data_IF_408432716656
#
_entry.id   IF_408432716656
#
_cell.length_a   1.000
_cell.length_b   1.000
_cell.length_c   1.000
_cell.angle_alpha   90.00
_cell.angle_beta   90.00
_cell.angle_gamma   90.00
#
_symmetry.space_group_name_H-M   'P 1'
#
loop_
_entity.id
_entity.type
_entity.pdbx_description
1 polymer ?
#
# COMPACT_ATOMS: atom_id res chain seq x y z
N UNK A 1 -6.23 -1.54 -11.42
CA UNK A 1 -5.76 0.13 -11.91
C UNK A 1 -4.97 0.96 -11.05
N UNK A 2 -3.54 1.25 -11.81
CA UNK A 2 -2.24 1.55 -11.04
C UNK A 2 -3.31 2.72 -9.95
N UNK A 3 -2.31 2.59 -8.70
CA UNK A 3 -2.53 3.11 -8.12
C UNK A 3 -2.26 4.86 -7.95
N UNK A 4 -3.35 5.49 -8.16
CA UNK A 4 -3.35 7.16 -8.17
C UNK A 4 -1.96 7.76 -6.54
N UNK A 5 -1.10 8.04 -7.19
CA UNK A 5 -0.14 8.82 -6.05
C UNK A 5 0.56 9.84 -5.85
N UNK A 6 0.33 10.74 -4.86
CA UNK A 6 0.49 11.80 -4.26
C UNK A 6 1.50 12.30 -3.41
N UNK A 7 2.65 12.91 -4.42
CA UNK A 7 3.68 13.41 -3.28
C UNK A 7 3.36 14.60 -2.72
N UNK A 8 4.15 14.51 -1.27
CA UNK A 8 4.50 15.96 -0.95
C UNK A 8 6.05 16.15 -0.88
N UNK A 9 6.20 17.44 -1.28
CA UNK A 9 6.98 18.08 -2.21
C UNK A 9 7.35 19.45 -1.13
N UNK A 10 8.85 19.92 -0.40
CA UNK A 10 8.92 21.28 -0.33
C UNK A 10 9.68 21.31 0.71
N UNK A 11 10.50 22.58 0.68
CA UNK A 11 12.05 22.34 1.66
C UNK A 11 11.46 22.25 2.88
N UNK A 12 12.26 21.99 3.97
CA UNK A 12 12.30 21.71 5.54
C UNK A 12 11.47 22.26 5.99
N UNK A 13 11.24 21.67 7.01
CA UNK A 13 10.21 22.34 8.20
C UNK A 13 9.18 23.19 7.68
N UNK A 14 8.24 22.91 6.70
CA UNK A 14 7.36 23.19 6.19
C UNK A 14 6.00 22.70 6.30
N UNK A 15 5.94 21.60 7.56
CA UNK A 15 4.90 20.70 7.62
C UNK A 15 4.54 19.77 6.86
N UNK A 16 5.54 19.30 6.16
CA UNK A 16 5.44 18.26 5.40
C UNK A 16 4.70 16.81 5.97
N UNK A 17 5.76 15.90 6.77
CA UNK A 17 5.13 15.39 7.67
C UNK A 17 4.49 15.12 8.76
N UNK A 18 3.59 16.44 8.91
CA UNK A 18 2.41 17.08 9.87
C UNK A 18 1.36 16.92 8.70
N UNK A 19 1.55 16.81 7.85
CA UNK A 19 0.77 17.12 6.50
C UNK A 19 0.08 15.49 6.16
N UNK A 20 1.00 14.60 6.00
CA UNK A 20 1.54 13.36 5.77
C UNK A 20 0.66 12.29 6.35
N UNK A 21 0.91 12.44 8.18
CA UNK A 21 0.60 11.91 9.18
C UNK A 21 -1.01 12.42 8.78
N UNK A 22 -1.15 13.41 9.23
CA UNK A 22 -3.26 13.81 9.02
C UNK A 22 -3.75 12.97 7.77
N UNK A 23 -3.35 12.84 6.64
CA UNK A 23 -3.79 12.27 5.64
C UNK A 23 -3.89 10.75 5.71
N UNK A 24 -3.04 10.09 6.76
CA UNK A 24 -3.51 8.64 7.23
C UNK A 24 -3.61 8.91 8.29
N UNK A 25 -4.08 9.88 9.07
CA UNK A 25 -5.27 9.15 10.59
C UNK A 25 -6.55 9.69 10.03
N UNK A 26 -6.88 9.52 8.45
CA UNK A 26 -8.31 9.94 8.58
C UNK A 26 -8.77 8.20 8.18
N UNK A 27 -8.22 7.08 8.95
CA UNK A 27 -8.68 6.26 8.99
C UNK A 27 -7.67 5.26 10.30
N UNK A 28 -7.40 6.05 11.86
CA UNK A 28 -7.34 5.43 12.19
C UNK A 28 -6.83 6.50 13.93
N UNK A 29 -8.41 6.45 14.93
CA UNK A 29 -7.85 6.48 16.11
C UNK A 29 -6.96 5.49 16.92
N UNK A 30 -6.13 5.89 17.60
CA UNK A 30 -5.02 4.94 17.70
C UNK A 30 -3.10 5.52 17.01
N UNK A 31 -2.47 6.20 16.86
CA UNK A 31 -1.01 6.39 16.42
C UNK A 31 -0.44 5.79 18.15
N UNK A 32 0.84 5.42 18.08
CA UNK A 32 1.45 5.08 18.72
C UNK A 32 2.09 6.10 18.47
N UNK A 33 2.65 6.93 19.23
CA UNK A 33 3.79 8.31 18.95
C UNK A 33 5.04 8.01 18.85
N UNK A 34 5.87 7.46 17.94
CA UNK A 34 7.02 7.68 17.30
C UNK A 34 7.52 9.05 16.88
N UNK A 35 7.39 10.37 17.88
CA UNK A 35 8.44 11.22 17.57
C UNK A 35 9.74 11.08 17.29
N UNK A 36 10.07 11.18 15.89
CA UNK A 36 11.45 11.62 15.63
C UNK A 36 11.69 11.48 14.00
N UNK A 37 12.50 12.27 14.00
CA UNK A 37 13.46 12.59 12.76
C UNK A 37 13.31 11.70 11.92
N UNK A 38 12.52 11.42 10.81
CA UNK A 38 12.99 9.95 9.76
C UNK A 38 13.79 10.62 8.37
N UNK A 39 14.60 9.99 9.06
CA UNK A 39 15.66 9.69 7.52
C UNK A 39 14.71 9.40 6.38
N UNK A 40 14.08 8.48 6.54
CA UNK A 40 13.13 7.69 5.59
C UNK A 40 12.13 8.30 5.29
N UNK A 41 11.81 8.29 3.73
CA UNK A 41 10.76 8.74 2.93
C UNK A 41 9.28 7.82 3.25
N UNK A 42 8.47 8.37 3.70
CA UNK A 42 7.28 7.66 4.61
C UNK A 42 6.11 7.24 3.50
N UNK A 43 5.70 6.09 3.55
CA UNK A 43 4.38 5.91 2.33
C UNK A 43 3.34 5.65 3.24
N UNK A 44 2.29 5.81 2.64
CA UNK A 44 0.87 6.36 3.10
C UNK A 44 -0.14 5.67 2.19
N UNK A 45 -1.19 5.10 2.30
CA UNK A 45 -2.37 5.02 1.73
C UNK A 45 -3.61 6.20 2.55
N UNK A 46 -4.15 7.25 1.64
CA UNK A 46 -4.72 8.31 2.16
C UNK A 46 -6.48 7.91 1.97
N UNK A 47 -7.37 8.18 2.20
CA UNK A 47 -8.66 7.92 1.82
C UNK A 47 -9.54 9.17 1.94
N UNK A 48 -9.96 10.21 0.58
CA UNK A 48 -11.01 11.35 0.69
C UNK A 48 -12.39 10.74 0.03
N UNK A 49 -13.48 11.41 0.55
CA UNK A 49 -14.83 10.68 0.39
C UNK A 49 -14.90 9.80 -0.84
N UNK A 50 -14.23 8.51 -0.06
CA UNK A 50 -14.33 6.94 -0.51
C UNK A 50 -13.47 6.60 -1.75
N UNK A 51 -12.59 7.51 -1.90
CA UNK A 51 -11.41 7.60 -3.15
C UNK A 51 -10.52 7.84 -2.32
N UNK A 52 -9.74 6.17 -2.53
CA UNK A 52 -8.28 6.11 -1.75
C UNK A 52 -7.10 6.44 -3.08
N UNK A 53 -5.55 6.98 -2.53
CA UNK A 53 -4.69 7.39 -3.09
C UNK A 53 -3.66 7.26 -2.01
N UNK A 54 -2.82 6.93 -2.76
CA UNK A 54 -1.29 6.34 -2.43
C UNK A 54 -0.69 8.35 -2.17
N UNK A 55 -0.10 7.94 -0.72
CA UNK A 55 0.88 9.69 0.45
C UNK A 55 2.63 9.11 -0.21
N UNK A 56 3.42 10.08 -0.69
CA UNK A 56 4.63 9.86 -0.20
C UNK A 56 4.90 11.14 0.25
N UNK A 57 5.48 11.09 1.91
CA UNK A 57 6.04 12.22 2.09
C UNK A 57 7.87 11.89 1.37
N UNK A 58 8.42 12.81 0.71
CA UNK A 58 9.87 13.10 0.44
C UNK A 58 10.63 12.83 1.44
N UNK A 59 10.66 13.62 3.13
CA UNK A 59 11.16 13.27 3.85
C UNK A 59 11.92 14.78 3.88
N UNK A 60 13.41 14.70 4.80
CA UNK A 60 13.84 15.51 5.18
C UNK A 60 15.41 15.60 5.56
N UNK A 61 16.52 15.56 4.84
CA UNK A 61 17.48 16.08 4.87
C UNK A 61 18.50 14.91 4.50
N UNK A 62 19.66 14.91 3.93
CA UNK A 62 21.03 14.73 4.37
C UNK A 62 21.49 15.92 5.29
N UNK A 63 22.91 15.48 5.58
CA UNK A 63 23.30 16.11 6.18
C UNK A 63 25.12 16.22 5.68
N UNK A 64 25.00 18.00 5.14
CA UNK A 64 26.40 18.48 4.37
C UNK A 64 26.38 19.88 3.99
N UNK A 65 27.25 20.35 3.14
CA UNK A 65 27.36 21.69 3.22
C UNK A 65 26.10 22.45 2.17
N UNK A 66 26.10 23.42 2.33
CA UNK A 66 24.92 23.76 1.19
C UNK A 66 24.80 23.40 0.00
N UNK A 67 25.80 23.56 -0.91
CA UNK A 67 25.60 22.58 -2.42
C UNK A 67 25.46 21.16 -2.00
N UNK A 68 25.82 20.17 -1.28
CA UNK A 68 25.49 19.18 -1.00
C UNK A 68 23.52 18.81 -0.85
N UNK A 69 23.52 19.55 0.25
CA UNK A 69 22.07 20.01 0.48
C UNK A 69 20.86 20.24 -0.57
N UNK A 70 21.72 21.01 -1.51
CA UNK A 70 20.58 21.36 -2.67
C UNK A 70 20.28 20.24 -3.61
N UNK A 71 21.73 19.93 -3.74
CA UNK A 71 21.66 18.59 -5.20
C UNK A 71 20.22 17.51 -5.02
N UNK A 72 20.73 17.00 -3.25
CA UNK A 72 20.19 16.04 -2.62
C UNK A 72 18.31 16.62 -2.39
N UNK A 73 17.88 17.52 -2.34
CA UNK A 73 16.54 18.30 -2.42
C UNK A 73 15.78 17.64 -3.75
N UNK A 74 16.66 18.42 -4.98
CA UNK A 74 16.96 18.58 -6.70
C UNK A 74 16.06 16.84 -6.54
N UNK A 75 17.48 16.07 -6.76
CA UNK A 75 16.88 14.51 -6.51
C UNK A 75 15.67 14.41 -6.45
N UNK A 76 14.88 14.67 -5.22
CA UNK A 76 14.03 14.56 -4.70
C UNK A 76 12.97 14.64 -4.95
N UNK A 77 12.98 16.00 -5.68
CA UNK A 77 11.93 16.69 -6.15
C UNK A 77 11.65 15.85 -8.03
N UNK A 78 12.82 15.77 -8.44
CA UNK A 78 12.59 15.02 -9.70
C UNK A 78 12.15 13.54 -9.93
N UNK A 79 12.38 12.96 -8.86
CA UNK A 79 12.27 11.49 -8.65
C UNK A 79 9.93 11.44 -8.11
N UNK A 80 9.88 12.51 -7.12
CA UNK A 80 8.58 12.80 -6.81
C UNK A 80 8.15 13.11 -8.53
N UNK A 81 8.49 13.82 -9.23
CA UNK A 81 7.97 14.31 -10.65
C UNK A 81 8.01 13.32 -11.69
N UNK A 82 8.68 11.83 -11.34
CA UNK A 82 8.81 10.64 -12.02
C UNK A 82 7.33 10.10 -11.84
N UNK A 83 7.15 10.05 -10.32
CA UNK A 83 6.73 8.72 -9.97
C UNK A 83 5.43 8.93 -9.76
N UNK A 84 5.06 10.14 -8.87
CA UNK A 84 3.58 11.06 -8.46
C UNK A 84 2.70 11.45 -9.63
N UNK A 85 1.00 10.79 -9.45
CA UNK A 85 0.01 11.05 -10.49
C UNK A 85 -0.04 13.18 -10.14
N UNK A 86 0.02 13.65 -8.95
CA UNK A 86 -0.03 14.76 -8.50
C UNK A 86 1.51 15.15 -7.52
N UNK A 87 1.61 16.50 -7.52
CA UNK A 87 2.80 16.99 -6.83
C UNK A 87 1.58 17.90 -5.96
N UNK A 88 2.22 17.98 -4.31
CA UNK A 88 1.74 19.16 -3.76
C UNK A 88 2.72 19.61 -3.10
N UNK A 89 3.06 21.05 -4.01
CA UNK A 89 4.35 21.68 -3.39
C UNK A 89 4.09 22.74 -1.94
N UNK A 90 4.19 22.09 -1.41
CA UNK A 90 4.05 23.16 0.42
C UNK A 90 5.40 23.52 0.97
N UNK A 91 4.67 24.95 1.02
CA UNK A 91 5.36 26.13 1.65
C UNK A 91 5.03 26.34 2.66
N UNK A 92 6.06 27.67 3.18
CA UNK A 92 5.67 27.96 4.97
C UNK A 92 5.16 29.32 4.77
N UNK A 93 3.56 29.88 4.85
CA UNK A 93 3.62 31.08 5.47
C UNK A 93 4.22 32.41 6.37
N UNK A 94 4.68 31.55 7.65
CA UNK A 94 5.48 31.87 8.51
C UNK A 94 6.79 32.42 8.41
N UNK A 95 7.23 31.80 7.09
CA UNK A 95 8.61 32.25 6.59
C UNK A 95 8.87 32.78 5.58
N UNK A 96 7.80 32.82 5.06
CA UNK A 96 7.89 33.47 3.81
C UNK A 96 8.25 32.93 2.09
N UNK A 97 8.47 33.44 1.26
CA UNK A 97 8.95 32.68 -0.05
C UNK A 97 10.54 32.84 0.41
N UNK A 98 11.43 31.61 0.12
CA UNK A 98 12.91 31.95 -0.16
C UNK A 98 13.33 30.99 -1.13
N UNK A 99 14.58 31.34 -1.24
CA UNK A 99 15.45 31.25 -2.62
C UNK A 99 15.02 29.41 -2.58
N UNK A 100 15.14 28.73 -2.00
CA UNK A 100 14.81 27.02 -1.97
C UNK A 100 13.58 27.02 -2.53
N UNK A 101 12.27 27.96 -2.00
CA UNK A 101 11.00 27.92 -2.94
C UNK A 101 10.80 28.19 -4.18
N UNK A 102 11.53 29.05 -4.68
CA UNK A 102 11.79 29.48 -5.89
C UNK A 102 12.35 28.53 -6.43
N UNK A 103 13.60 28.34 -6.25
CA UNK A 103 14.37 26.85 -7.26
C UNK A 103 13.67 25.80 -7.42
N UNK A 104 12.84 25.46 -6.30
CA UNK A 104 11.61 23.86 -6.33
C UNK A 104 10.80 24.59 -7.60
N UNK A 105 10.28 25.48 -7.22
CA UNK A 105 8.98 26.13 -8.20
C UNK A 105 9.75 26.46 -9.73
N UNK A 106 10.77 26.57 -10.09
CA UNK A 106 11.52 26.26 -11.31
C UNK A 106 11.76 25.17 -12.46
N UNK A 107 11.83 24.45 -10.59
CA UNK A 107 11.65 22.59 -11.79
C UNK A 107 9.86 22.11 -11.56
N UNK A 108 9.80 22.07 -10.91
CA UNK A 108 7.96 22.20 -10.47
C UNK A 108 7.22 22.15 -11.73
N UNK A 109 7.54 23.52 -12.29
CA UNK A 109 6.95 24.09 -13.38
C UNK A 109 7.10 24.07 -14.78
N UNK A 110 8.23 22.95 -14.73
CA UNK A 110 8.32 21.81 -15.84
C UNK A 110 7.95 20.59 -15.78
N UNK A 111 7.32 20.22 -14.59
CA UNK A 111 6.60 19.00 -14.96
C UNK A 111 5.40 19.02 -15.57
N UNK A 112 5.21 18.14 -16.82
CA UNK A 112 4.00 17.77 -17.04
C UNK A 112 2.88 17.60 -15.98
N UNK A 113 3.15 17.19 -14.90
CA UNK A 113 2.20 16.40 -13.56
C UNK A 113 1.58 17.60 -13.28
N UNK A 114 0.18 17.50 -12.40
CA UNK A 114 -0.42 18.76 -12.16
C UNK A 114 0.91 19.14 -10.41
N UNK A 115 0.64 20.44 -10.62
CA UNK A 115 1.15 20.82 -9.21
C UNK A 115 0.44 21.62 -8.04
N UNK A 116 0.05 21.46 -7.20
CA UNK A 116 -0.97 22.15 -6.48
C UNK A 116 0.05 22.99 -5.51
N UNK A 117 0.13 24.01 -5.41
CA UNK A 117 0.68 25.10 -4.26
C UNK A 117 0.21 24.75 -3.11
N UNK A 118 0.32 24.56 -2.00
CA UNK A 118 0.08 24.31 -0.80
C UNK A 118 1.05 25.36 0.58
N UNK A 119 0.42 26.57 0.96
CA UNK A 119 1.05 27.46 1.58
C UNK A 119 0.50 27.16 3.02
N UNK A 120 0.99 26.39 3.83
CA UNK A 120 1.14 25.61 5.17
C UNK A 120 1.30 26.98 6.23
N UNK A 121 0.45 26.23 7.48
CA UNK A 121 0.48 27.02 9.03
C UNK A 121 -0.67 28.47 8.61
N UNK A 122 -1.34 28.68 7.95
CA UNK A 122 -1.95 29.72 7.99
C UNK A 122 -3.36 29.46 8.85
N UNK A 123 -3.04 29.74 10.03
CA UNK A 123 -3.88 29.55 11.56
C UNK A 123 -4.63 30.97 11.35
N UNK A 124 -4.52 31.96 10.83
CA UNK A 124 -5.31 32.82 11.43
C UNK A 124 -5.47 34.15 10.35
N UNK A 125 -6.40 34.85 10.10
CA UNK A 125 -6.64 36.06 9.20
C UNK A 125 -4.59 36.36 8.96
N UNK A 126 -4.42 37.08 9.84
CA UNK A 126 -3.15 38.38 9.37
C UNK A 126 -2.14 37.13 8.24
N UNK A 127 -1.68 35.86 9.14
CA UNK A 127 -1.52 34.69 8.09
C UNK A 127 -2.21 34.62 6.76
N UNK A 128 -3.63 35.08 6.86
CA UNK A 128 -3.66 34.73 5.39
C UNK A 128 -3.61 35.61 4.56
N UNK A 129 -3.49 36.92 4.59
CA UNK A 129 -2.82 37.97 3.73
C UNK A 129 -1.29 38.09 3.73
N UNK A 130 -0.91 37.44 4.85
CA UNK A 130 0.72 37.18 4.74
C UNK A 130 1.00 36.04 3.13
N UNK A 131 0.52 35.13 3.53
CA UNK A 131 0.51 34.35 2.57
C UNK A 131 -0.43 34.62 1.01
N UNK A 132 -0.65 35.67 0.47
CA UNK A 132 -0.71 36.79 -0.55
C UNK A 132 0.08 36.14 -1.65
N UNK A 133 1.39 37.04 -0.76
CA UNK A 133 2.74 36.75 -1.77
C UNK A 133 3.08 35.48 -2.22
N UNK A 134 2.62 34.27 -2.11
CA UNK A 134 2.67 32.82 -3.19
C UNK A 134 2.00 32.83 -4.20
N UNK A 135 1.27 33.74 -4.36
CA UNK A 135 0.81 33.51 -5.63
C UNK A 135 1.71 34.19 -7.09
N UNK A 136 2.61 34.68 -6.49
CA UNK A 136 3.90 35.20 -7.50
C UNK A 136 4.90 33.88 -8.17
N UNK A 137 4.41 32.98 -7.38
CA UNK A 137 5.18 31.66 -7.54
C UNK A 137 4.55 30.84 -8.73
N UNK A 138 3.47 31.30 -9.32
CA UNK A 138 3.21 31.30 -10.72
C UNK A 138 2.15 29.61 -10.89
N UNK A 139 1.98 29.21 -9.65
CA UNK A 139 0.64 28.16 -9.81
C UNK A 139 -0.63 28.53 -10.16
N UNK A 140 -1.07 27.90 -10.78
CA UNK A 140 -2.66 27.64 -11.10
C UNK A 140 -3.52 27.61 -9.78
N UNK A 141 -3.12 26.64 -9.31
CA UNK A 141 -3.97 26.45 -8.06
C UNK A 141 -2.90 26.53 -7.01
N UNK A 142 -3.46 27.26 -5.95
CA UNK A 142 -3.26 27.44 -4.73
C UNK A 142 -3.75 27.69 -3.48
N UNK A 143 -3.32 26.87 -2.56
CA UNK A 143 -3.93 26.10 -1.39
C UNK A 143 -3.91 26.39 -0.25
N UNK A 144 -4.27 27.56 1.11
CA UNK A 144 -4.03 28.19 2.34
C UNK A 144 -4.36 27.08 2.81
N UNK A 145 -3.63 26.44 4.18
CA UNK A 145 -3.89 25.28 4.68
C UNK A 145 -3.33 25.43 6.46
N UNK A 146 -3.29 24.87 7.04
CA UNK A 146 -2.91 24.45 8.54
C UNK A 146 -2.83 23.21 8.25
N UNK A 147 -1.62 22.47 8.17
CA UNK A 147 -1.67 20.65 8.40
C UNK A 147 -2.01 20.23 10.19
N UNK A 148 -1.81 21.38 11.11
CA UNK A 148 -1.84 20.97 12.58
C UNK A 148 -3.38 21.16 12.93
N UNK A 149 -3.80 22.08 12.72
CA UNK A 149 -5.33 22.42 12.75
C UNK A 149 -6.65 21.70 11.86
N UNK A 150 -6.18 20.83 10.50
CA UNK A 150 -6.86 20.69 9.45
C UNK A 150 -7.32 21.84 8.59
N UNK A 151 -7.68 22.88 9.14
CA UNK A 151 -7.85 24.11 8.38
C UNK A 151 -7.69 24.01 6.76
N UNK A 152 -8.21 23.58 5.80
CA UNK A 152 -8.09 24.21 4.34
C UNK A 152 -7.77 22.53 3.94
N UNK A 153 -7.79 21.93 4.65
CA UNK A 153 -7.28 20.42 4.27
C UNK A 153 -8.58 19.99 3.37
N UNK A 154 -9.49 20.16 3.67
CA UNK A 154 -10.86 19.71 2.59
C UNK A 154 -10.61 20.14 1.14
N UNK A 155 -10.58 21.24 0.72
CA UNK A 155 -10.85 21.95 -0.18
C UNK A 155 -9.33 21.61 -0.92
N UNK A 156 -7.95 21.27 -0.63
CA UNK A 156 -6.89 20.59 -1.47
C UNK A 156 -7.21 18.78 -1.66
N UNK A 157 -7.95 18.17 -0.97
CA UNK A 157 -8.22 17.04 -0.95
C UNK A 157 -8.93 16.85 -1.86
N UNK A 158 -9.84 17.73 -1.98
CA UNK A 158 -11.23 17.53 -3.03
C UNK A 158 -10.43 17.62 -4.46
N UNK A 159 -9.65 19.20 -4.12
CA UNK A 159 -8.70 19.15 -5.88
C UNK A 159 -7.47 17.75 -6.07
N UNK A 160 -7.37 17.51 -5.17
CA UNK A 160 -6.34 15.79 -5.36
C UNK A 160 -7.39 15.20 -6.01
N UNK A 161 -8.96 14.74 -5.35
CA UNK A 161 -9.74 13.74 -6.03
C UNK A 161 -10.29 13.91 -7.20
N UNK A 162 -10.27 15.05 -7.64
CA UNK A 162 -10.99 15.40 -9.11
C UNK A 162 -9.59 15.23 -10.16
N UNK A 163 -8.87 15.21 -9.67
CA UNK A 163 -7.20 14.84 -10.74
C UNK A 163 -7.42 13.13 -10.63
N UNK A 164 -7.89 12.45 -10.19
CA UNK A 164 -8.37 10.79 -10.23
C UNK A 164 -9.39 10.57 -11.12
N UNK A 165 -8.61 9.66 -12.34
CA UNK A 165 -9.64 8.98 -13.20
C UNK A 165 -10.46 8.07 -12.56
N UNK A 166 -12.14 8.59 -12.95
CA UNK A 166 -12.87 7.90 -13.10
C UNK A 166 -12.97 6.13 -12.69
N UNK A 167 -13.79 6.11 -11.32
CA UNK A 167 -12.95 4.46 -10.79
C UNK A 167 -14.15 3.65 -11.99
N UNK A 168 -13.39 2.75 -12.78
CA UNK A 168 -14.38 1.71 -14.35
C UNK A 168 -15.52 1.18 -12.91
N UNK A 169 -16.22 1.50 -12.68
CA UNK A 169 -17.87 0.33 -12.16
C UNK A 169 -17.95 -0.71 -12.76
N UNK A 170 -17.59 -2.09 -12.27
CA UNK A 170 -17.22 -3.09 -12.83
C UNK A 170 -18.97 -3.75 -13.44
N UNK A 171 -19.07 -4.14 -14.80
CA UNK A 171 -20.29 -4.77 -15.19
C UNK A 171 -20.06 -6.03 -14.57
N UNK A 172 -21.34 -6.54 -14.20
CA UNK A 172 -21.27 -8.26 -13.09
C UNK A 172 -20.91 -9.39 -14.36
N UNK A 173 -21.51 -8.70 -15.43
CA UNK A 173 -21.90 -9.31 -16.39
C UNK A 173 -20.22 -10.02 -17.74
N UNK A 174 -19.30 -9.22 -17.44
CA UNK A 174 -17.82 -9.24 -17.90
C UNK A 174 -17.11 -10.57 -17.36
N UNK A 175 -18.07 -11.92 -17.98
CA UNK A 175 -16.67 -13.22 -17.58
C UNK A 175 -15.71 -13.07 -18.37
N UNK A 176 -14.62 -11.96 -18.30
CA UNK A 176 -13.42 -12.32 -18.71
C UNK A 176 -12.45 -12.76 -17.78
N UNK A 177 -12.25 -13.63 -17.22
CA UNK A 177 -11.16 -14.46 -16.13
C UNK A 177 -9.97 -13.48 -16.56
N UNK A 178 -9.95 -12.90 -15.19
CA UNK A 178 -8.93 -12.00 -15.58
C UNK A 178 -7.68 -12.86 -15.59
N UNK A 179 -6.47 -12.71 -15.73
CA UNK A 179 -5.53 -13.06 -15.88
C UNK A 179 -4.61 -12.90 -14.52
N UNK A 180 -4.60 -13.59 -13.50
CA UNK A 180 -4.19 -12.92 -12.52
C UNK A 180 -2.88 -12.11 -11.98
N UNK A 181 -2.34 -11.08 -11.44
CA UNK A 181 -1.47 -10.47 -11.37
C UNK A 181 -0.73 -10.87 -10.05
N UNK A 182 0.66 -10.72 -10.56
CA UNK A 182 1.52 -11.36 -8.87
C UNK A 182 2.30 -10.23 -9.27
N UNK A 183 3.08 -9.93 -7.90
CA UNK A 183 4.04 -9.14 -7.78
C UNK A 183 5.41 -9.71 -6.65
N UNK A 184 5.82 -9.80 -7.04
CA UNK A 184 7.25 -10.17 -6.09
C UNK A 184 7.72 -8.69 -5.13
N UNK A 185 7.45 -8.43 -4.25
CA UNK A 185 7.80 -7.70 -3.21
C UNK A 185 8.88 -7.97 -2.21
N UNK A 186 9.06 -7.27 -1.03
CA UNK A 186 10.10 -7.06 -0.46
C UNK A 186 11.59 -6.35 -0.08
N UNK A 187 12.31 -6.38 0.71
CA UNK A 187 13.15 -5.82 1.05
C UNK A 187 14.38 -5.48 -0.15
N UNK A 188 15.27 -4.64 -0.10
CA UNK A 188 16.11 -4.56 -1.10
C UNK A 188 16.99 -6.00 -0.56
N UNK A 189 17.99 -6.91 -1.49
CA UNK A 189 18.85 -7.98 -1.36
C UNK A 189 18.31 -8.99 -0.84
N UNK A 190 16.86 -9.37 -0.48
CA UNK A 190 16.26 -10.23 -0.05
C UNK A 190 16.14 -11.50 -1.16
N UNK A 191 16.32 -11.19 -2.17
CA UNK A 191 16.39 -12.07 -3.17
C UNK A 191 15.85 -12.17 -4.30
N UNK A 192 14.53 -10.84 -4.56
CA UNK A 192 13.92 -10.31 -5.49
C UNK A 192 13.58 -10.88 -6.82
N UNK A 193 15.41 -10.23 -7.67
CA UNK A 193 15.69 -10.53 -8.62
C UNK A 193 15.84 -11.78 -9.05
N UNK A 194 16.74 -12.71 -8.02
CA UNK A 194 16.76 -13.48 -7.77
C UNK A 194 15.73 -15.24 -7.96
N UNK A 195 15.26 -14.25 -7.57
CA UNK A 195 13.82 -15.09 -7.73
C UNK A 195 12.79 -15.40 -9.02
N UNK A 196 13.00 -13.93 -9.42
CA UNK A 196 12.43 -13.69 -10.42
C UNK A 196 13.31 -14.05 -11.69
N UNK A 197 14.37 -14.22 -11.72
CA UNK A 197 15.39 -14.71 -12.92
C UNK A 197 15.45 -16.55 -12.84
N UNK A 198 15.39 -16.72 -11.64
CA UNK A 198 15.41 -18.56 -11.32
C UNK A 198 13.78 -18.90 -11.60
N UNK A 199 12.64 -18.07 -11.47
CA UNK A 199 11.58 -18.40 -12.64
C UNK A 199 11.57 -18.32 -13.95
N UNK A 200 12.48 -17.62 -14.56
CA UNK A 200 12.46 -17.49 -16.05
C UNK A 200 13.37 -18.38 -16.66
N UNK A 201 14.77 -18.79 -15.85
CA UNK A 201 15.95 -19.54 -16.09
C UNK A 201 15.67 -20.89 -16.15
N UNK A 202 14.03 -21.10 -15.96
CA UNK A 202 13.70 -23.09 -15.54
C UNK A 202 12.80 -23.02 -17.26
N UNK A 203 13.03 -24.26 -18.23
CA UNK A 203 12.15 -24.39 -18.77
C UNK A 203 11.36 -25.35 -19.10
N UNK A 204 10.70 -24.68 -18.24
CA UNK A 204 9.03 -24.83 -17.79
C UNK A 204 8.70 -23.14 -17.51
N UNK A 205 7.74 -23.29 -19.20
CA UNK A 205 6.83 -22.10 -19.76
C UNK A 205 7.17 -21.38 -20.08
N UNK A 206 6.67 -21.51 -21.50
CA UNK A 206 6.82 -20.48 -22.72
C UNK A 206 6.39 -19.33 -22.51
N UNK A 207 6.83 -18.08 -22.85
CA UNK A 207 6.84 -16.56 -22.93
C UNK A 207 5.73 -16.64 -24.39
N UNK A 208 4.77 -16.43 -24.01
CA UNK A 208 3.45 -16.14 -25.76
C UNK A 208 3.75 -14.90 -26.07
N UNK A 209 4.15 -14.78 -27.20
CA UNK A 209 4.24 -13.53 -27.58
C UNK A 209 3.03 -13.38 -28.84
N UNK A 210 1.78 -13.14 -27.85
CA UNK A 210 0.72 -12.50 -28.42
C UNK A 210 0.63 -10.77 -28.65
N UNK A 211 0.34 -11.04 -30.20
CA UNK A 211 0.60 -9.60 -30.75
C UNK A 211 -0.54 -9.20 -30.38
N UNK A 212 -0.15 -7.45 -29.32
CA UNK A 212 -0.78 -6.29 -29.12
C UNK A 212 -0.49 -5.80 -27.53
N UNK A 213 0.14 -6.71 -26.96
CA UNK A 213 1.18 -6.57 -25.61
C UNK A 213 2.05 -5.33 -25.46
N UNK A 214 2.58 -4.62 -26.52
CA UNK A 214 3.20 -3.96 -26.52
C UNK A 214 2.87 -2.02 -26.14
N UNK A 215 2.75 -2.06 -25.22
CA UNK A 215 3.23 -0.75 -24.63
C UNK A 215 3.74 -0.53 -23.19
N UNK A 216 4.18 -1.29 -22.22
CA UNK A 216 4.71 -0.85 -20.96
C UNK A 216 5.19 -2.79 -20.80
N UNK A 217 6.84 -2.10 -20.75
CA UNK A 217 7.65 -3.38 -20.83
C UNK A 217 7.99 -4.09 -19.09
N UNK A 218 6.64 -3.58 -18.41
CA UNK A 218 7.09 -4.16 -17.36
C UNK A 218 6.14 -5.76 -17.05
N UNK A 219 5.35 -5.99 -17.33
CA UNK A 219 4.26 -7.32 -17.17
C UNK A 219 4.78 -8.13 -17.80
N UNK A 220 5.06 -9.62 -17.57
CA UNK A 220 5.45 -10.64 -18.18
C UNK A 220 4.13 -11.73 -18.05
N UNK A 221 3.86 -12.23 -19.16
CA UNK A 221 2.94 -13.48 -19.06
C UNK A 221 3.74 -14.70 -18.87
N UNK A 222 2.78 -15.50 -18.40
CA UNK A 222 3.69 -17.13 -18.29
C UNK A 222 2.44 -18.00 -17.89
N UNK A 223 2.62 -19.16 -17.96
CA UNK A 223 1.28 -19.96 -18.41
C UNK A 223 1.58 -21.62 -17.47
N UNK A 224 1.87 -21.69 -16.32
CA UNK A 224 2.44 -22.29 -15.41
C UNK A 224 1.55 -23.41 -14.97
N UNK A 225 1.39 -24.25 -14.96
CA UNK A 225 0.64 -25.58 -14.23
C UNK A 225 -1.13 -25.79 -15.05
N UNK A 226 -0.97 -25.51 -16.40
CA UNK A 226 -2.13 -24.97 -17.24
C UNK A 226 -2.62 -23.58 -16.96
N UNK A 227 -2.10 -22.91 -15.71
CA UNK A 227 -2.77 -21.74 -15.46
C UNK A 227 -2.24 -20.33 -16.07
N UNK A 228 -2.77 -19.60 -16.47
CA UNK A 228 -2.35 -18.24 -16.80
C UNK A 228 -2.01 -16.99 -16.21
N UNK A 229 -0.68 -16.64 -15.57
CA UNK A 229 -0.66 -15.50 -15.13
C UNK A 229 0.06 -14.03 -15.47
N UNK A 230 0.17 -13.43 -14.78
CA UNK A 230 1.38 -12.05 -15.11
C UNK A 230 2.20 -11.98 -13.58
N UNK A 231 3.60 -12.01 -13.89
CA UNK A 231 4.46 -11.53 -13.08
C UNK A 231 4.15 -9.90 -13.31
N UNK A 232 4.77 -9.55 -12.29
CA UNK A 232 4.39 -7.51 -12.67
C UNK A 232 6.36 -7.65 -12.04
N UNK A 233 7.24 -6.97 -12.77
CA UNK A 233 8.42 -6.78 -12.46
C UNK A 233 8.25 -5.78 -11.45
N UNK A 234 8.62 -5.66 -10.00
CA UNK A 234 8.95 -4.80 -9.37
C UNK A 234 10.07 -4.46 -9.54
N UNK A 235 11.05 -4.60 -10.29
CA UNK A 235 12.67 -4.96 -10.41
C UNK A 235 13.03 -4.79 -11.90
N UNK A 236 13.14 -4.09 -12.46
CA UNK A 236 13.41 -3.52 -13.66
C UNK A 236 14.64 -4.26 -14.44
N UNK A 237 13.91 -5.73 -14.74
CA UNK A 237 15.40 -6.56 -15.22
C UNK A 237 15.36 -6.29 -16.39
N UNK A 238 15.01 -5.14 -17.19
CA UNK A 238 15.48 -4.79 -18.86
C UNK A 238 16.70 -3.89 -19.27
N UNK A 239 17.06 -3.28 -17.94
CA UNK A 239 18.11 -2.29 -17.94
C UNK A 239 19.14 -2.30 -17.33
N UNK A 240 20.25 -3.70 -17.93
CA UNK A 240 21.66 -3.54 -17.76
C UNK A 240 21.88 -2.22 -18.53
N UNK A 241 21.94 -1.12 -17.58
CA UNK A 241 23.02 0.09 -18.05
C UNK A 241 23.71 0.75 -16.85
N UNK A 242 24.94 0.47 -16.48
CA UNK A 242 26.09 1.18 -15.65
C UNK A 242 25.04 2.52 -14.97
N UNK A 243 24.59 2.34 -13.78
CA UNK A 243 24.79 4.31 -13.38
C UNK A 243 24.26 3.54 -12.22
N UNK A 244 25.92 3.79 -10.91
CA UNK A 244 25.86 3.73 -9.96
C UNK A 244 25.47 5.53 -9.27
N UNK A 245 23.98 4.93 -9.05
CA UNK A 245 23.36 5.83 -8.05
C UNK A 245 21.91 5.25 -7.58
N UNK A 246 22.29 5.71 -6.30
CA UNK A 246 20.61 4.97 -5.28
C UNK A 246 19.84 3.93 -5.82
N UNK A 247 20.13 2.72 -5.88
CA UNK A 247 19.65 1.67 -6.52
C UNK A 247 18.07 1.41 -5.08
N UNK A 248 18.21 1.18 -4.17
CA UNK A 248 17.31 1.16 -3.19
C UNK A 248 16.25 2.02 -3.20
N UNK A 249 16.35 3.03 -3.44
CA UNK A 249 15.06 4.19 -3.34
C UNK A 249 13.77 3.65 -4.53
N UNK A 250 14.70 3.53 -5.93
CA UNK A 250 13.61 3.55 -6.73
C UNK A 250 12.97 2.20 -7.24
N UNK A 251 13.79 0.98 -5.75
CA UNK A 251 13.35 -0.49 -5.71
C UNK A 251 11.63 -0.29 -4.66
N UNK A 252 11.37 0.86 -3.92
CA UNK A 252 10.63 0.66 -3.22
C UNK A 252 9.36 1.19 -3.60
N UNK A 253 9.24 2.40 -4.66
CA UNK A 253 8.10 2.82 -5.27
C UNK A 253 7.64 1.79 -6.42
N UNK A 254 8.88 1.14 -7.48
CA UNK A 254 8.29 0.42 -8.53
C UNK A 254 7.75 -0.92 -7.57
N UNK A 255 8.34 -1.46 -6.18
CA UNK A 255 7.22 -2.43 -5.98
C UNK A 255 6.24 -2.10 -4.59
N UNK A 256 5.59 -0.53 -4.63
CA UNK A 256 4.50 -0.16 -4.38
C UNK A 256 3.90 -0.26 -5.37
N UNK A 257 4.23 0.45 -6.68
CA UNK A 257 2.84 0.57 -8.22
C UNK A 257 2.92 -1.29 -8.75
N UNK A 258 3.83 -1.73 -8.59
CA UNK A 258 3.49 -3.53 -8.76
C UNK A 258 2.96 -3.68 -8.32
N UNK A 259 2.36 -3.24 -6.29
CA UNK A 259 1.73 -4.26 -5.40
C UNK A 259 0.22 -3.16 -5.78
N UNK A 260 0.27 -2.27 -6.33
CA UNK A 260 -1.12 -1.68 -6.68
C UNK A 260 -1.85 -2.26 -7.94
N UNK A 261 -1.46 -2.75 -8.94
CA UNK A 261 -2.00 -3.74 -10.33
C UNK A 261 -2.17 -4.95 -9.69
N UNK A 262 -0.76 -5.50 -9.23
CA UNK A 262 -1.27 -6.47 -8.69
C UNK A 262 -2.38 -7.12 -7.66
N UNK A 263 -2.81 -8.49 -8.02
CA UNK A 263 -4.00 -9.15 -7.09
C UNK A 263 -3.30 -10.31 -5.98
N UNK A 264 -2.40 -10.33 -5.86
CA UNK A 264 -1.33 -11.33 -5.07
C UNK A 264 -0.23 -10.83 -5.00
N UNK A 265 0.13 -10.57 -3.62
CA UNK A 265 1.60 -10.00 -3.42
C UNK A 265 3.11 -10.98 -2.61
N UNK A 266 3.90 -11.54 -3.50
CA UNK A 266 4.35 -12.39 -3.18
C UNK A 266 5.71 -11.75 -2.13
N UNK A 267 5.49 -11.69 -0.78
CA UNK A 267 6.43 -10.90 0.44
C UNK A 267 7.21 -11.89 0.36
N UNK A 268 9.00 -11.48 0.07
CA UNK A 268 10.06 -12.22 0.16
C UNK A 268 10.81 -11.64 1.64
N UNK A 269 10.68 -12.57 2.57
CA UNK A 269 11.60 -12.32 3.63
C UNK A 269 13.23 -13.25 3.41
N UNK A 270 14.36 -12.18 4.45
CA UNK A 270 15.44 -12.85 4.48
C UNK A 270 15.41 -13.67 5.88
N UNK A 271 15.29 -15.10 5.90
CA UNK A 271 15.74 -15.82 7.22
C UNK A 271 16.29 -15.90 7.55
N UNK A 272 17.66 -15.32 7.76
CA UNK A 272 18.56 -14.93 8.68
C UNK A 272 18.95 -13.61 9.08
N UNK A 273 18.44 -12.65 8.25
CA UNK A 273 17.80 -11.39 9.25
C UNK A 273 16.55 -11.48 10.06
N UNK A 274 15.65 -12.43 9.61
CA UNK A 274 14.03 -12.49 10.15
C UNK A 274 13.01 -11.08 9.78
N UNK A 275 12.52 -11.40 10.00
CA UNK A 275 11.12 -9.84 9.81
C UNK A 275 11.48 -8.54 10.46
N UNK A 276 11.62 -7.75 9.62
CA UNK A 276 12.52 -6.35 10.46
C UNK A 276 10.91 -4.99 10.35
N UNK A 277 11.36 -4.11 10.55
CA UNK A 277 10.69 -2.63 10.66
C UNK A 277 9.67 -2.54 9.51
N UNK A 278 10.74 -2.44 8.40
CA UNK A 278 10.40 -2.47 7.01
C UNK A 278 9.45 -3.21 6.21
N UNK A 279 9.65 -4.91 6.53
CA UNK A 279 9.04 -5.58 6.04
C UNK A 279 7.85 -5.44 6.40
N UNK A 280 7.16 -5.26 7.82
CA UNK A 280 6.09 -5.11 8.25
C UNK A 280 5.15 -3.88 7.94
N UNK A 281 6.06 -2.98 7.21
CA UNK A 281 5.39 -1.79 6.48
C UNK A 281 4.96 -2.11 5.36
N UNK A 282 5.76 -2.58 4.56
CA UNK A 282 5.27 -3.41 3.01
C UNK A 282 4.45 -4.67 3.25
N UNK A 283 4.50 -5.34 4.18
CA UNK A 283 2.93 -6.31 4.79
C UNK A 283 1.77 -5.62 4.80
N UNK A 284 1.81 -4.39 5.97
CA UNK A 284 0.83 -3.61 6.32
C UNK A 284 0.20 -2.85 5.29
N UNK A 285 0.97 -2.24 4.52
CA UNK A 285 0.61 -2.07 3.44
C UNK A 285 -0.27 -2.31 2.06
N UNK A 286 0.25 -3.87 1.76
CA UNK A 286 -0.30 -4.29 1.43
C UNK A 286 -2.13 -4.90 1.55
N UNK A 287 -1.67 -5.31 2.99
CA UNK A 287 -3.15 -5.66 3.19
C UNK A 287 -4.07 -4.39 3.63
N UNK A 288 -3.62 -3.15 3.98
CA UNK A 288 -4.63 -2.22 3.76
C UNK A 288 -5.14 -1.71 2.44
N UNK A 289 -4.30 -2.05 1.37
CA UNK A 289 -4.97 -2.23 -0.02
C UNK A 289 -5.26 -3.60 -0.27
N UNK A 290 -5.72 -4.24 0.54
CA UNK A 290 -6.49 -5.68 -0.01
C UNK A 290 -5.87 -6.75 -0.57
N UNK A 291 -4.60 -6.62 -0.61
CA UNK A 291 -4.09 -7.40 -2.21
C UNK A 291 -3.76 -8.81 -0.98
N UNK A 292 -4.07 -10.18 -1.55
CA UNK A 292 -3.54 -11.15 -1.53
C UNK A 292 -2.10 -10.97 -1.27
N UNK A 293 -1.90 -11.99 -0.29
CA UNK A 293 -0.47 -11.94 0.42
C UNK A 293 -0.13 -13.50 0.83
N UNK A 294 1.12 -13.86 0.10
CA UNK A 294 1.95 -15.10 0.62
C UNK A 294 3.20 -14.76 0.77
N UNK A 295 3.92 -15.12 2.09
CA UNK A 295 5.17 -14.90 2.75
C UNK A 295 6.16 -15.69 2.25
N UNK A 296 7.46 -15.57 1.77
CA UNK A 296 8.58 -16.55 1.25
C UNK A 296 9.54 -16.09 1.86
N UNK A 297 9.75 -16.44 2.92
CA UNK A 297 10.86 -16.91 4.15
C UNK A 297 12.28 -17.84 3.24
N UNK A 298 13.13 -16.73 2.37
CA UNK A 298 14.06 -16.88 1.67
C UNK A 298 15.38 -16.87 1.99
N UNK A 299 16.52 -17.29 1.30
CA UNK A 299 17.91 -17.85 2.27
C UNK A 299 17.92 -19.37 3.08
N UNK A 300 16.87 -19.85 3.03
CA UNK A 300 16.36 -20.71 4.47
C UNK A 300 17.61 -22.09 4.09
N UNK A 301 18.41 -22.29 3.18
CA UNK A 301 19.17 -22.84 3.38
C UNK A 301 20.77 -22.03 4.08
N UNK A 302 20.89 -21.23 4.65
CA UNK A 302 21.94 -20.27 5.34
C UNK A 302 21.71 -20.82 6.75
N UNK A 303 20.67 -21.23 6.66
CA UNK A 303 19.81 -21.12 8.40
C UNK A 303 20.76 -22.29 8.81
N UNK A 304 21.89 -22.30 9.64
CA UNK A 304 22.62 -23.14 10.75
C UNK A 304 21.36 -23.95 11.90
N UNK A 305 22.13 -25.01 12.19
CA UNK A 305 21.90 -26.33 13.02
C UNK A 305 19.77 -26.39 12.93
N UNK A 306 19.55 -26.46 11.77
CA UNK A 306 18.39 -26.98 11.61
C UNK A 306 17.80 -28.26 12.58
N UNK A 307 16.82 -28.11 13.63
CA UNK A 307 16.40 -28.82 14.24
C UNK A 307 14.87 -28.85 13.54
N UNK A 308 14.10 -30.25 13.99
CA UNK A 308 13.11 -30.70 13.32
C UNK A 308 11.70 -30.08 13.37
N UNK A 309 11.52 -28.64 14.66
CA UNK A 309 10.92 -28.12 14.67
C UNK A 309 11.42 -26.36 14.23
N UNK A 310 12.75 -26.62 14.15
CA UNK A 310 13.07 -25.05 13.53
C UNK A 310 11.80 -24.14 12.80
N UNK A 311 11.56 -24.95 11.77
CA UNK A 311 10.77 -24.02 10.80
C UNK A 311 9.23 -23.82 11.24
N UNK A 312 8.73 -24.75 12.03
CA UNK A 312 7.48 -24.70 12.57
C UNK A 312 7.29 -23.63 13.71
N UNK A 313 8.22 -23.34 14.52
CA UNK A 313 8.91 -22.42 15.73
C UNK A 313 9.30 -21.17 14.88
N UNK A 314 9.45 -20.99 14.20
CA UNK A 314 9.80 -19.71 13.11
C UNK A 314 8.73 -19.15 12.33
N UNK A 315 7.95 -19.78 11.76
CA UNK A 315 6.44 -20.15 11.35
C UNK A 315 5.62 -19.39 12.37
N UNK A 316 5.30 -20.06 13.88
CA UNK A 316 4.86 -19.15 15.04
C UNK A 316 5.48 -17.85 15.21
N UNK A 317 6.57 -17.45 15.54
CA UNK A 317 7.13 -16.46 15.92
C UNK A 317 7.06 -15.33 14.51
N UNK A 318 6.63 -15.51 13.35
CA UNK A 318 6.36 -14.55 12.39
C UNK A 318 5.34 -14.29 12.21
N UNK A 319 3.99 -15.87 12.69
CA UNK A 319 2.53 -15.00 12.78
C UNK A 319 2.25 -14.01 14.02
N UNK A 320 2.89 -14.47 14.69
CA UNK A 320 2.93 -13.16 16.43
C UNK A 320 2.86 -12.08 15.84
N UNK A 321 4.44 -11.52 15.01
CA UNK A 321 4.57 -10.20 14.52
C UNK A 321 3.45 -10.08 13.71
N UNK A 322 3.22 -10.43 12.64
CA UNK A 322 2.09 -10.39 11.47
C UNK A 322 0.88 -9.99 12.48
N UNK A 323 0.18 -10.32 13.69
CA UNK A 323 -0.84 -10.23 13.83
C UNK A 323 -1.40 -8.46 13.57
N UNK A 324 -2.73 -8.21 13.23
CA UNK A 324 -3.85 -9.10 13.44
C UNK A 324 -4.09 -9.81 12.29
N UNK A 325 -3.38 -9.65 11.26
CA UNK A 325 -3.62 -10.74 10.00
C UNK A 325 -2.40 -11.59 9.90
N UNK A 326 -2.73 -12.29 10.26
CA UNK A 326 -1.84 -13.70 10.23
C UNK A 326 -2.30 -14.80 9.64
N UNK A 327 -3.41 -14.99 9.27
CA UNK A 327 -3.63 -15.81 8.40
C UNK A 327 -3.63 -15.80 6.91
N UNK A 328 -1.87 -15.89 6.65
CA UNK A 328 -1.21 -16.09 5.71
C UNK A 328 -0.27 -17.07 5.33
N UNK A 329 -0.21 -17.66 4.26
CA UNK A 329 0.90 -18.63 3.93
C UNK A 329 2.04 -18.35 4.10
N UNK A 330 3.01 -19.13 4.35
CA UNK A 330 4.47 -19.19 4.75
C UNK A 330 4.91 -20.30 4.18
N UNK A 331 5.92 -19.81 3.34
CA UNK A 331 6.96 -20.79 2.42
C UNK A 331 8.49 -20.48 2.45
N UNK A 332 8.83 -21.48 3.35
CA UNK A 332 10.16 -21.54 3.70
C UNK A 332 11.10 -22.07 2.04
N UNK A 333 11.60 -20.84 1.68
CA UNK A 333 12.45 -21.28 0.20
C UNK A 333 14.23 -20.81 0.35
N UNK A 334 14.35 -21.52 -0.92
CA UNK A 334 15.77 -21.39 -1.09
C UNK A 334 15.72 -20.76 -2.87
N UNK A 335 16.22 -19.41 -3.13
CA UNK A 335 16.43 -19.03 -4.50
C UNK A 335 17.74 -19.71 -5.16
N UNK A 336 18.79 -19.78 -4.00
CA UNK A 336 20.10 -20.14 -4.72
C UNK A 336 19.90 -22.07 -4.86
N UNK A 337 19.58 -22.42 -4.37
CA UNK A 337 19.31 -23.55 -4.68
C UNK A 337 17.99 -24.08 -5.26
N UNK A 338 16.97 -23.38 -6.07
CA UNK A 338 15.85 -23.61 -6.47
C UNK A 338 14.77 -24.25 -5.63
N UNK A 339 14.98 -24.38 -4.12
CA UNK A 339 13.99 -24.84 -3.67
C UNK A 339 12.74 -24.38 -3.25
N UNK A 340 11.35 -24.93 -3.70
CA UNK A 340 10.34 -24.72 -3.63
C UNK A 340 9.42 -23.16 -3.87
N UNK A 341 10.96 -22.96 -4.99
CA UNK A 341 10.29 -21.83 -5.31
C UNK A 341 9.00 -21.90 -6.89
N UNK A 342 8.75 -22.62 -7.24
CA UNK A 342 7.81 -23.24 -7.91
C UNK A 342 6.26 -23.74 -6.90
N UNK A 343 6.80 -24.03 -5.47
CA UNK A 343 5.31 -23.95 -4.67
C UNK A 343 4.98 -22.66 -4.46
N UNK A 344 5.87 -21.50 -4.12
CA UNK A 344 5.20 -20.31 -3.86
C UNK A 344 4.38 -19.81 -5.27
N UNK A 345 4.90 -19.94 -6.73
CA UNK A 345 3.61 -20.15 -7.65
C UNK A 345 2.06 -20.74 -7.44
N UNK A 346 2.48 -22.08 -6.92
CA UNK A 346 1.22 -22.57 -6.76
C UNK A 346 0.61 -21.90 -5.83
N UNK A 347 0.97 -21.91 -4.75
CA UNK A 347 -0.12 -20.75 -3.47
C UNK A 347 -0.39 -19.44 -3.99
N UNK A 348 0.76 -18.88 -4.57
CA UNK A 348 -0.03 -17.55 -5.31
C UNK A 348 -1.40 -17.48 -5.97
N UNK A 349 -1.56 -18.59 -7.00
CA UNK A 349 -2.49 -19.06 -7.26
C UNK A 349 -3.36 -19.48 -6.60
N UNK A 350 -3.43 -19.89 -5.38
CA UNK A 350 -4.59 -20.48 -4.56
C UNK A 350 -4.91 -19.37 -4.09
N UNK A 351 -4.27 -18.83 -3.16
CA UNK A 351 -4.81 -17.48 -2.42
C UNK A 351 -5.32 -16.53 -3.56
N UNK A 352 -5.18 -16.67 -5.04
CA UNK A 352 -5.83 -15.54 -5.78
C UNK A 352 -7.29 -16.16 -5.81
N UNK A 353 -7.37 -17.64 -6.22
CA UNK A 353 -8.71 -18.24 -5.64
C UNK A 353 -9.52 -18.17 -4.60
N UNK A 354 -8.94 -18.04 -3.49
CA UNK A 354 -9.38 -17.72 -1.83
C UNK A 354 -9.95 -16.33 -2.17
N UNK A 355 -9.00 -15.22 -3.08
CA UNK A 355 -9.94 -13.69 -3.02
C UNK A 355 -10.84 -13.61 -3.66
N UNK A 356 -10.74 -14.69 -4.91
CA UNK A 356 -12.42 -14.32 -5.95
C UNK A 356 -13.68 -15.05 -5.20
N UNK A 357 -13.47 -15.92 -3.50
CA UNK A 357 -14.43 -16.79 -3.47
C UNK A 357 -15.63 -16.04 -3.06
N UNK A 358 -16.56 -16.68 -3.68
CA UNK A 358 -18.38 -16.04 -3.20
C UNK A 358 -18.55 -17.03 -2.22
N UNK A 359 -19.52 -16.66 -1.06
CA UNK A 359 -20.14 -17.44 -0.13
C UNK A 359 -21.90 -16.96 -0.36
N UNK A 360 -22.11 -18.24 -0.55
CA UNK A 360 -24.07 -18.30 -1.07
C UNK A 360 -24.26 -17.45 0.64
N UNK A 361 -25.48 -16.25 0.19
CA UNK A 361 -25.75 -15.21 1.73
C UNK A 361 -26.62 -16.42 2.21
N UNK A 362 -27.28 -17.02 2.14
CA UNK A 362 -28.15 -18.34 3.00
C UNK A 362 -26.76 -18.66 3.88
N UNK A 363 -25.88 -19.56 3.45
CA UNK A 363 -24.78 -20.19 4.40
C UNK A 363 -23.91 -19.38 4.75
N UNK A 364 -23.63 -17.55 4.73
CA UNK A 364 -23.29 -16.78 5.22
C UNK A 364 -24.39 -16.74 6.94
N UNK A 365 -25.38 -16.40 6.76
CA UNK A 365 -25.79 -16.14 7.37
C UNK A 365 -26.30 -17.33 8.24
N UNK A 366 -26.00 -18.64 7.74
CA UNK A 366 -26.43 -19.56 9.01
C UNK A 366 -25.33 -19.65 9.65
N UNK A 367 -24.10 -19.57 9.34
CA UNK A 367 -22.76 -19.64 10.47
C UNK A 367 -22.69 -18.20 10.99
N UNK A 368 -22.54 -17.20 10.41
CA UNK A 368 -22.68 -16.11 10.98
C UNK A 368 -23.41 -15.60 12.30
N UNK A 369 -24.59 -16.08 12.29
CA UNK A 369 -25.82 -15.29 12.90
C UNK A 369 -25.88 -16.23 14.13
N UNK A 370 -25.45 -17.86 14.63
CA UNK A 370 -25.10 -18.56 14.77
C UNK A 370 -23.91 -17.87 15.97
N UNK A 371 -22.52 -17.85 15.37
CA UNK A 371 -21.53 -17.35 15.96
C UNK A 371 -21.66 -15.83 16.60
N UNK A 372 -22.44 -14.72 16.15
CA UNK A 372 -22.93 -13.84 17.08
C UNK A 372 -24.04 -14.29 18.14
N UNK A 373 -25.01 -15.46 18.39
CA UNK A 373 -25.70 -15.77 18.98
C UNK A 373 -24.63 -16.65 20.36
N UNK A 374 -24.03 -17.40 20.00
CA UNK A 374 -23.17 -17.83 20.83
C UNK A 374 -21.99 -16.91 21.68
N UNK A 375 -21.30 -15.47 20.96
CA UNK A 375 -20.66 -14.37 21.57
C UNK A 375 -21.41 -13.05 21.28
N UNK A 376 -21.96 -12.59 22.19
CA UNK A 376 -22.80 -11.48 21.70
C UNK A 376 -22.24 -10.01 22.07
N UNK A 377 -22.24 -9.55 20.76
CA UNK A 377 -21.88 -7.56 21.08
C UNK A 377 -22.65 -7.64 22.70
N UNK A 378 -21.18 -6.58 22.95
CA UNK A 378 -20.82 -5.60 24.05
C UNK A 378 -22.39 -5.14 24.00
N UNK A 379 -23.25 -4.53 24.81
CA UNK A 379 -24.34 -2.89 24.94
C UNK A 379 -23.58 -2.86 25.47
N UNK A 380 -24.30 -1.62 24.39
CA UNK A 380 -23.53 0.25 24.76
C UNK A 380 -24.80 0.87 25.23
N UNK A 381 -24.57 1.81 26.01
CA UNK A 381 -25.81 2.67 26.28
C UNK A 381 -27.06 1.96 26.76
N UNK A 382 -27.07 0.73 27.71
CA UNK A 382 -28.06 -0.11 28.23
C UNK A 382 -28.86 -0.52 26.80
N UNK A 383 -28.54 -0.39 25.36
CA UNK A 383 -28.81 -1.31 24.01
C UNK A 383 -28.12 -2.18 23.48
N UNK A 384 -28.73 -3.37 23.40
CA UNK A 384 -28.01 -4.15 22.93
C UNK A 384 -27.65 -4.25 21.53
N UNK A 385 -26.21 -4.75 20.96
CA UNK A 385 -26.48 -4.29 19.56
C UNK A 385 -26.61 -5.40 18.97
N UNK A 386 -27.83 -5.44 17.98
CA UNK A 386 -28.40 -6.48 16.86
C UNK A 386 -27.96 -6.49 15.74
N UNK A 387 -27.54 -7.60 15.48
CA UNK A 387 -26.51 -7.76 13.84
C UNK A 387 -27.95 -8.85 13.09
N UNK A 388 -28.42 -8.44 12.30
CA UNK A 388 -30.02 -9.19 11.64
C UNK A 388 -29.30 -10.05 10.49
N UNK A 389 -28.60 -9.62 9.45
CA UNK A 389 -28.01 -9.78 8.40
C UNK A 389 -26.49 -9.56 8.16
N UNK A 390 -25.96 -10.71 7.59
CA UNK A 390 -24.60 -10.45 6.43
C UNK A 390 -24.55 -10.44 5.39
N UNK A 391 -24.29 -9.73 4.42
CA UNK A 391 -24.31 -10.15 3.33
C UNK A 391 -21.90 -10.19 2.84
N UNK A 392 -21.99 -10.90 1.65
CA UNK A 392 -21.09 -10.51 0.58
C UNK A 392 -20.87 -9.66 -0.06
N UNK A 393 -20.12 -8.51 -0.17
CA UNK A 393 -20.24 -7.49 -1.25
C UNK A 393 -19.85 -8.05 -2.33
N UNK A 394 -19.69 -7.32 -3.72
CA UNK A 394 -19.15 -7.48 -4.92
C UNK A 394 -18.32 -6.65 -5.13
N UNK A 395 -16.92 -6.71 -4.24
CA UNK A 395 -15.82 -6.31 -4.48
C UNK A 395 -14.55 -7.13 -4.95
N UNK A 396 -13.54 -6.44 -5.47
CA UNK A 396 -12.46 -7.03 -5.80
C UNK A 396 -11.52 -7.91 -4.44
N UNK A 397 -11.37 -7.44 -3.38
CA UNK A 397 -11.08 -7.92 -2.33
C UNK A 397 -12.86 -8.17 -1.01
N UNK A 398 -12.31 -9.76 -0.66
CA UNK A 398 -13.74 -9.92 -0.17
C UNK A 398 -14.24 -8.61 1.22
N UNK A 399 -15.37 -8.56 1.29
CA UNK A 399 -15.99 -7.69 1.87
C UNK A 399 -17.53 -8.06 2.53
N UNK A 400 -17.41 -8.15 3.18
CA UNK A 400 -18.80 -8.37 4.42
C UNK A 400 -19.41 -7.16 4.81
N UNK A 401 -20.43 -6.70 4.18
CA UNK A 401 -21.70 -6.24 5.10
C UNK A 401 -22.44 -6.59 6.37
N UNK A 402 -22.28 -6.35 7.48
CA UNK A 402 -23.44 -6.51 8.56
C UNK A 402 -24.15 -5.54 8.89
N UNK A 403 -25.41 -5.71 8.75
CA UNK A 403 -26.45 -4.96 9.24
C UNK A 403 -26.91 -4.76 10.62
N UNK A 404 -26.26 -3.89 11.42
CA UNK A 404 -27.17 -3.74 13.26
C UNK A 404 -27.69 -2.72 13.13
N UNK A 405 -28.24 -2.19 14.34
CA UNK A 405 -28.84 -0.56 14.74
C UNK A 405 -28.13 -0.37 15.33
N UNK A 406 -26.77 -0.31 15.63
CA UNK A 406 -25.54 0.58 16.37
C UNK A 406 -24.46 0.53 15.26
N UNK A 407 -24.00 0.73 14.41
CA UNK A 407 -23.14 0.31 13.49
C UNK A 407 -21.68 0.84 14.18
N UNK A 408 -21.85 2.19 15.00
CA UNK A 408 -20.76 2.96 15.08
C UNK A 408 -20.30 2.82 16.65
N UNK A 409 -21.12 1.61 17.21
CA UNK A 409 -21.04 1.11 18.29
C UNK A 409 -20.40 -0.04 18.25
N UNK A 410 -20.06 -0.78 17.27
CA UNK A 410 -19.32 -2.07 16.91
C UNK A 410 -17.73 -1.88 17.25
N UNK A 411 -17.36 -1.74 18.44
CA UNK A 411 -15.86 -1.77 18.85
C UNK A 411 -14.87 -3.02 18.02
N UNK A 412 -13.18 -2.52 18.31
CA UNK A 412 -12.68 -3.11 17.38
C UNK A 412 -11.86 -4.84 17.51
N UNK A 413 -12.22 -5.24 19.30
CA UNK A 413 -12.59 -6.91 19.60
C UNK A 413 -13.21 -7.65 19.15
N UNK A 414 -14.69 -6.87 19.25
CA UNK A 414 -15.64 -7.56 18.34
C UNK A 414 -15.83 -7.62 17.04
N UNK A 415 -15.30 -6.59 16.05
CA UNK A 415 -14.54 -6.88 14.81
C UNK A 415 -14.08 -7.87 14.49
N UNK A 416 -12.84 -8.83 15.07
CA UNK A 416 -11.64 -8.98 15.47
C UNK A 416 -12.34 -10.39 15.23
N UNK A 417 -13.04 -10.52 16.62
CA UNK A 417 -14.06 -12.12 16.44
C UNK A 417 -14.66 -12.22 15.40
N UNK A 418 -15.12 -12.08 14.84
CA UNK A 418 -16.47 -11.98 13.52
C UNK A 418 -15.44 -11.98 12.51
N UNK A 419 -13.99 -11.32 12.22
CA UNK A 419 -13.59 -11.74 11.42
C UNK A 419 -12.62 -13.19 11.47
N UNK A 420 -12.57 -13.59 13.06
CA UNK A 420 -11.78 -14.89 13.01
C UNK A 420 -13.23 -15.78 12.47
N UNK A 421 -14.49 -15.41 13.06
CA UNK A 421 -15.43 -16.78 12.53
C UNK A 421 -15.43 -16.78 10.84
N UNK A 422 -14.80 -15.83 10.36
CA UNK A 422 -15.30 -15.68 8.49
C UNK A 422 -13.64 -16.79 8.26
N UNK A 423 -12.51 -16.32 8.70
CA UNK A 423 -11.83 -17.65 8.53
C UNK A 423 -11.85 -18.42 8.66
N UNK A 424 -12.20 -18.47 10.00
CA UNK A 424 -12.52 -20.20 10.93
C UNK A 424 -13.44 -21.13 9.56
N UNK A 425 -14.33 -20.39 9.19
CA UNK A 425 -15.76 -21.23 8.59
C UNK A 425 -15.55 -21.54 6.90
N UNK A 426 -14.69 -20.00 6.69
CA UNK A 426 -14.51 -19.83 5.16
C UNK A 426 -12.65 -19.78 4.88
N UNK A 427 -12.80 -20.55 4.00
CA UNK A 427 -11.12 -20.64 3.56
C UNK A 427 -10.86 -19.26 3.01
N UNK A 428 -10.38 -18.34 3.56
CA UNK A 428 -9.77 -17.09 3.06
C UNK A 428 -8.40 -16.86 3.36
N UNK A 429 -7.86 -17.96 3.39
CA UNK A 429 -6.33 -17.73 3.50
C UNK A 429 -5.70 -17.05 2.85
N UNK A 430 -4.48 -15.74 3.43
CA UNK A 430 -4.00 -15.55 2.20
C UNK A 430 -4.85 -14.03 1.95
N UNK A 431 -6.00 -13.74 2.27
CA UNK A 431 -7.34 -12.89 2.12
C UNK A 431 -7.10 -11.84 2.87
N UNK A 432 -6.76 -10.46 2.87
CA UNK A 432 -7.58 -9.46 3.84
C UNK A 432 -8.57 -9.37 4.07
N UNK A 433 -9.67 -9.45 4.62
CA UNK A 433 -11.29 -9.09 4.84
C UNK A 433 -11.40 -7.78 5.32
N UNK A 434 -11.99 -7.20 4.45
CA UNK A 434 -13.29 -6.12 4.91
C UNK A 434 -14.31 -6.38 5.44
N UNK A 435 -14.60 -5.87 6.47
CA UNK A 435 -16.04 -5.72 7.55
C UNK A 435 -16.73 -4.38 7.68
N UNK A 436 -18.02 -4.12 7.13
CA UNK A 436 -18.34 -2.96 6.81
C UNK A 436 -19.93 -3.09 7.91
N UNK A 437 -19.87 -2.14 9.05
CA UNK A 437 -21.08 -2.30 9.33
C UNK A 437 -21.91 -1.38 9.07
N UNK A 438 -23.07 -1.18 9.02
CA UNK A 438 -24.22 -0.63 8.16
C UNK A 438 -25.45 -0.69 9.33
N UNK A 439 -26.15 0.75 8.95
CA UNK A 439 -27.85 0.82 9.91
C UNK A 439 -28.44 0.15 8.57
N UNK A 440 -29.61 -1.02 8.91
CA UNK A 440 -30.68 -1.28 8.30
C UNK A 440 -31.37 -0.17 7.95
#
# INVERSE_FOLDING_TARGET
MAGFTVAIVGRPNVGKSTLFNRLLEQRKAIVDDVSGVTRDRQYGVADWNGRSFNVIDTGGFVHGSDDVFEREIRKQVVIAMEEANVLLFMCDAATGITDLDDNMAELLRRSSKPVLLVVNKVDNNNRMLEAAEFYSLGFEKVFFMSSMSGSGSGELLDAVVELMPEEEVRDEDAEAKEIPKIAIIGQPNVGKSSLLNALIGEERNIVSDIPGTTRDTIHTHYKMFQKDFVLIDTAGLRRKSKVHEDLEFYSVIRAIKAMDEADVCLLLLDAVMGITAQDLNIFSLAARKGKAIVILVNKWDLIDDKKTNTARDYEKQLKERLAPFNDVPIIFTSVAEKQRIFKAIEEALRVYENRQRKVQTSKLNDVMLKAIEAFHPPVVRGVPIKIKYVTQLPTYTPAFAFFCNLPEDVKLPYRNYLENQLRTNFDFQGVPLKLFFRKK
#
